data_IF_869427202265
#
_entry.id   IF_869427202265
#
_cell.length_a   1.000
_cell.length_b   1.000
_cell.length_c   1.000
_cell.angle_alpha   90.00
_cell.angle_beta   90.00
_cell.angle_gamma   90.00
#
_symmetry.space_group_name_H-M   'P 1'
#
loop_
_entity.id
_entity.type
_entity.pdbx_description
1 polymer ?
#
# COMPACT_ATOMS: atom_id res chain seq x y z
N UNK A 1 -2.17 -10.70 32.54
CA UNK A 1 -0.66 -9.78 31.94
C UNK A 1 -0.96 -9.51 30.62
N UNK A 2 -0.62 -7.97 30.57
CA UNK A 2 -1.52 -7.71 28.84
C UNK A 2 -0.08 -7.43 28.31
N UNK A 3 -0.10 -8.02 27.18
CA UNK A 3 0.92 -7.61 25.71
C UNK A 3 0.04 -6.26 25.30
N UNK A 4 0.17 -4.92 25.61
CA UNK A 4 -0.28 -4.04 24.71
C UNK A 4 0.47 -4.32 23.16
N UNK A 5 -0.38 -3.53 22.48
CA UNK A 5 0.77 -3.31 21.39
C UNK A 5 1.07 -1.68 21.62
N UNK A 6 2.29 -1.29 20.76
CA UNK A 6 3.04 -0.58 21.10
C UNK A 6 2.81 0.87 21.80
N UNK A 7 2.28 1.06 22.78
CA UNK A 7 2.40 2.46 23.55
C UNK A 7 4.20 2.87 23.97
N UNK A 8 4.46 2.80 22.76
CA UNK A 8 6.08 4.43 22.65
C UNK A 8 5.55 5.46 21.93
N UNK A 9 5.17 6.47 22.83
CA UNK A 9 5.10 7.68 22.06
C UNK A 9 6.18 8.18 21.40
N UNK A 10 6.67 7.49 20.34
CA UNK A 10 8.12 7.78 19.89
C UNK A 10 7.43 9.38 19.18
N UNK A 11 7.07 10.39 19.53
CA UNK A 11 6.76 11.55 18.69
C UNK A 11 7.53 11.33 17.38
N UNK A 12 7.19 11.53 16.45
CA UNK A 12 8.31 11.25 15.35
C UNK A 12 8.92 12.46 15.11
N UNK A 13 10.06 12.86 16.19
CA UNK A 13 10.88 14.01 15.76
C UNK A 13 11.24 13.83 14.67
N UNK A 14 10.17 14.99 13.72
CA UNK A 14 10.23 15.50 12.36
C UNK A 14 11.54 16.65 12.87
N UNK A 15 12.93 16.28 12.37
CA UNK A 15 14.24 16.57 11.77
C UNK A 15 13.43 17.34 11.16
N UNK A 16 12.93 18.93 11.18
CA UNK A 16 12.25 19.95 10.68
C UNK A 16 13.48 19.97 9.01
N UNK A 17 12.87 20.41 8.04
CA UNK A 17 13.40 21.17 6.96
C UNK A 17 13.53 20.43 5.80
N UNK A 18 12.64 19.28 5.09
CA UNK A 18 12.93 19.32 3.67
C UNK A 18 13.43 20.44 3.12
N UNK A 19 14.75 20.35 2.46
CA UNK A 19 15.66 21.26 1.82
C UNK A 19 14.29 22.03 0.43
N UNK A 20 14.77 23.31 0.35
CA UNK A 20 13.12 24.05 -0.74
C UNK A 20 13.10 22.84 -1.92
N UNK A 21 14.56 22.80 -2.71
CA UNK A 21 14.03 21.74 -3.58
C UNK A 21 12.93 20.70 -3.04
N UNK A 22 13.52 20.06 -2.01
CA UNK A 22 12.74 18.86 -1.41
C UNK A 22 10.74 19.92 -1.08
N UNK A 23 10.29 20.59 -0.59
CA UNK A 23 9.46 21.37 -0.49
C UNK A 23 9.08 21.85 -2.14
N UNK A 24 9.63 21.99 -2.95
CA UNK A 24 8.81 22.36 -4.27
C UNK A 24 8.65 20.59 -4.71
N UNK A 25 9.21 19.89 -4.65
CA UNK A 25 9.26 18.21 -5.19
C UNK A 25 7.89 17.80 -4.17
N UNK A 26 7.39 18.07 -3.09
CA UNK A 26 6.31 17.19 -2.40
C UNK A 26 5.38 18.57 -2.93
N UNK A 27 5.32 19.54 -2.80
CA UNK A 27 4.94 20.36 -3.62
C UNK A 27 3.81 20.00 -5.56
N UNK A 28 5.04 19.55 -5.81
CA UNK A 28 4.44 18.96 -7.42
C UNK A 28 3.53 17.65 -7.27
N UNK A 29 4.02 16.59 -6.08
CA UNK A 29 3.16 15.61 -5.65
C UNK A 29 1.81 16.09 -4.91
N UNK A 30 1.46 16.88 -4.13
CA UNK A 30 -0.06 17.33 -3.84
C UNK A 30 -0.71 18.11 -4.64
N UNK A 31 0.09 18.95 -5.66
CA UNK A 31 -0.59 19.84 -6.62
C UNK A 31 -1.21 18.48 -7.77
N UNK A 32 -0.55 17.45 -7.97
CA UNK A 32 -0.96 16.86 -8.74
C UNK A 32 -1.96 15.07 -8.63
N UNK A 33 -1.82 15.17 -6.83
CA UNK A 33 -2.65 13.36 -6.38
C UNK A 33 -3.41 14.23 -5.40
N UNK A 34 -3.35 15.40 -4.83
CA UNK A 34 -3.72 15.38 -3.25
C UNK A 34 -5.35 15.55 -3.56
N UNK A 35 -6.17 15.98 -5.06
CA UNK A 35 -7.18 16.53 -5.13
C UNK A 35 -7.95 14.87 -5.65
N UNK A 36 -7.30 14.32 -6.18
CA UNK A 36 -7.61 12.21 -6.45
C UNK A 36 -7.85 11.83 -5.32
N UNK A 37 -6.66 11.87 -4.09
CA UNK A 37 -6.61 11.83 -3.16
C UNK A 37 -8.35 12.06 -2.12
N UNK A 38 -8.54 12.84 -2.60
CA UNK A 38 -10.05 13.77 -1.44
C UNK A 38 -10.98 12.70 -2.26
N UNK A 39 -11.02 12.89 -3.84
CA UNK A 39 -12.11 12.04 -4.42
C UNK A 39 -12.08 10.82 -3.78
N UNK A 40 -10.81 10.06 -3.95
CA UNK A 40 -10.67 8.73 -3.97
C UNK A 40 -11.66 7.90 -1.87
N UNK A 41 -11.07 8.81 -1.78
CA UNK A 41 -11.12 8.54 0.22
C UNK A 41 -13.24 9.29 0.45
N UNK A 42 -14.04 10.11 -0.37
CA UNK A 42 -15.13 10.17 -0.78
C UNK A 42 -16.17 8.84 -0.82
N UNK A 43 -14.92 8.30 -2.33
CA UNK A 43 -15.59 6.88 -3.05
C UNK A 43 -15.69 6.01 -1.63
N UNK A 44 -14.56 5.66 -0.93
CA UNK A 44 -14.18 4.86 0.19
C UNK A 44 -15.45 4.60 0.80
N UNK A 45 -16.02 5.68 1.35
CA UNK A 45 -17.05 6.13 2.17
C UNK A 45 -18.43 4.79 1.88
N UNK A 46 -18.08 5.73 0.01
CA UNK A 46 -20.02 4.82 -0.48
C UNK A 46 -19.65 3.49 -0.37
N UNK A 47 -18.14 3.06 -1.19
CA UNK A 47 -18.25 1.46 -1.01
C UNK A 47 -18.19 0.63 0.16
N UNK A 48 -17.77 1.35 1.14
CA UNK A 48 -17.49 0.32 2.63
C UNK A 48 -19.22 -0.14 2.55
N UNK A 49 -19.98 1.53 2.48
CA UNK A 49 -21.98 0.92 2.51
C UNK A 49 -22.13 0.26 1.59
N UNK A 50 -21.81 0.17 0.43
CA UNK A 50 -22.04 -1.54 -0.21
C UNK A 50 -21.94 -2.34 0.34
N UNK A 51 -20.65 -2.65 0.66
CA UNK A 51 -20.09 -4.18 1.26
C UNK A 51 -20.97 -4.56 2.37
N UNK A 52 -21.52 -3.99 2.91
CA UNK A 52 -22.67 -4.50 4.27
C UNK A 52 -23.16 -6.03 4.01
N UNK A 53 -23.27 -6.84 2.94
CA UNK A 53 -23.11 -7.61 2.20
C UNK A 53 -22.68 -8.95 2.64
N UNK A 54 -21.16 -8.34 2.75
CA UNK A 54 -19.86 -9.48 2.76
C UNK A 54 -19.32 -9.11 1.49
N UNK A 55 -18.04 -9.21 1.32
CA UNK A 55 -16.77 -8.79 0.25
C UNK A 55 -17.58 -9.56 -0.85
N UNK A 56 -17.14 -9.12 -1.81
CA UNK A 56 -17.34 -9.97 -3.70
C UNK A 56 -16.62 -9.21 -4.08
N UNK A 57 -16.30 -9.93 -5.53
CA UNK A 57 -15.67 -9.50 -6.43
C UNK A 57 -15.98 -9.15 -7.56
N UNK A 58 -15.91 -7.67 -7.93
CA UNK A 58 -16.28 -6.65 -8.95
C UNK A 58 -16.51 -7.41 -10.71
N UNK A 59 -18.11 -7.29 -10.97
CA UNK A 59 -17.50 -7.50 -12.27
C UNK A 59 -16.75 -7.27 -13.62
N UNK A 60 -16.54 -5.86 -13.74
CA UNK A 60 -16.17 -4.48 -14.25
C UNK A 60 -14.32 -5.28 -14.21
N UNK A 61 -13.94 -5.35 -13.39
CA UNK A 61 -12.26 -5.87 -13.53
C UNK A 61 -12.12 -7.29 -13.40
N UNK A 62 -13.07 -8.27 -13.92
CA UNK A 62 -12.69 -9.53 -14.41
C UNK A 62 -11.75 -9.99 -15.46
N UNK A 63 -12.03 -8.76 -16.49
CA UNK A 63 -10.69 -9.08 -16.98
C UNK A 63 -8.76 -8.84 -16.74
N UNK A 64 -8.93 -8.59 -15.63
CA UNK A 64 -7.79 -8.18 -15.19
C UNK A 64 -7.44 -9.89 -14.11
N UNK A 65 -8.49 -10.73 -13.60
CA UNK A 65 -8.49 -11.88 -13.16
C UNK A 65 -8.47 -12.82 -13.90
N UNK A 66 -9.07 -12.89 -15.07
CA UNK A 66 -8.68 -13.95 -15.90
C UNK A 66 -7.68 -13.85 -17.02
N UNK A 67 -7.18 -12.47 -16.85
CA UNK A 67 -5.47 -12.04 -18.17
C UNK A 67 -4.41 -12.96 -17.55
N UNK A 68 -3.64 -12.82 -18.13
CA UNK A 68 -2.08 -13.49 -18.30
C UNK A 68 -1.21 -12.35 -17.77
N UNK A 69 -0.94 -12.08 -16.76
CA UNK A 69 -0.28 -11.17 -16.12
C UNK A 69 0.46 -11.34 -14.90
N UNK A 70 1.95 -11.17 -14.60
CA UNK A 70 2.44 -11.25 -13.33
C UNK A 70 3.20 -10.11 -12.68
N UNK A 71 3.50 -9.81 -11.56
CA UNK A 71 3.88 -8.40 -10.64
C UNK A 71 5.77 -8.31 -11.27
N UNK A 72 5.72 -7.52 -11.59
CA UNK A 72 7.91 -7.15 -11.70
C UNK A 72 8.37 -8.04 -11.09
N UNK A 73 9.66 -8.59 -11.53
CA UNK A 73 10.65 -9.28 -10.91
C UNK A 73 10.76 -8.73 -9.92
N UNK A 74 10.77 -9.99 -8.37
CA UNK A 74 11.07 -9.59 -7.13
C UNK A 74 12.58 -9.87 -7.19
N UNK A 75 13.14 -8.86 -6.46
CA UNK A 75 14.59 -8.70 -6.25
C UNK A 75 15.36 -9.91 -5.36
N UNK A 76 16.70 -10.22 -5.55
CA UNK A 76 16.73 -11.57 -4.81
C UNK A 76 16.88 -11.18 -3.33
N UNK A 77 17.42 -10.24 -2.92
CA UNK A 77 18.09 -9.10 -1.82
C UNK A 77 16.37 -9.03 -1.14
N UNK A 78 15.71 -9.62 -1.15
CA UNK A 78 14.26 -8.79 -0.94
C UNK A 78 14.68 -8.87 0.81
N UNK A 79 14.83 -9.87 1.39
CA UNK A 79 14.81 -9.86 3.03
C UNK A 79 15.67 -8.41 3.68
N UNK A 80 17.10 -8.20 3.33
CA UNK A 80 17.43 -7.13 3.46
C UNK A 80 17.17 -5.85 3.27
N UNK A 81 15.86 -5.77 1.90
CA UNK A 81 14.95 -4.72 1.24
C UNK A 81 13.79 -4.76 2.74
N UNK A 82 13.22 -5.77 3.09
CA UNK A 82 12.58 -5.71 4.01
C UNK A 82 12.41 -5.33 5.28
N UNK A 83 14.22 -5.02 5.71
CA UNK A 83 14.88 -4.19 6.84
C UNK A 83 14.60 -2.97 6.85
N UNK A 84 14.76 -2.46 5.45
CA UNK A 84 15.44 -1.25 4.99
C UNK A 84 14.15 0.19 4.43
N UNK A 85 12.65 -1.13 4.77
CA UNK A 85 11.49 -0.30 4.56
C UNK A 85 11.14 0.80 5.36
N UNK A 86 10.24 2.03 4.95
CA UNK A 86 9.82 2.54 5.79
C UNK A 86 8.24 2.62 5.58
N UNK A 87 7.63 2.95 6.52
CA UNK A 87 6.29 2.90 6.59
C UNK A 87 5.80 4.21 6.73
N UNK A 88 4.93 4.52 5.85
CA UNK A 88 4.32 5.32 5.31
C UNK A 88 2.73 5.88 6.18
N UNK A 89 2.46 6.98 6.41
CA UNK A 89 1.15 7.17 7.11
C UNK A 89 0.12 7.11 5.63
N UNK A 90 -1.32 6.41 6.15
CA UNK A 90 -2.13 6.09 5.06
C UNK A 90 -2.99 7.46 4.11
N UNK A 91 -3.81 7.03 3.36
CA UNK A 91 -4.29 8.96 2.70
C UNK A 91 -5.09 9.00 3.39
N UNK A 92 -6.00 7.86 4.08
CA UNK A 92 -7.31 8.16 4.86
C UNK A 92 -6.73 9.10 6.05
N UNK A 93 -4.96 9.13 6.78
CA UNK A 93 -5.01 10.54 8.07
C UNK A 93 -5.17 11.68 7.31
N UNK A 94 -5.98 12.66 7.84
CA UNK A 94 -5.84 14.18 7.59
C UNK A 94 -4.96 15.09 8.43
N UNK A 95 -3.61 13.80 8.80
CA UNK A 95 -2.59 14.66 9.36
C UNK A 95 -1.79 15.52 8.13
N UNK A 96 -1.19 16.50 9.03
CA UNK A 96 -0.55 17.21 7.84
C UNK A 96 0.49 17.73 8.50
N UNK A 97 1.31 17.99 7.72
CA UNK A 97 2.79 18.35 8.20
C UNK A 97 3.86 19.05 7.02
N UNK A 98 4.04 20.84 7.71
CA UNK A 98 4.06 21.80 7.13
C UNK A 98 3.47 22.27 5.93
N UNK A 99 1.75 22.06 6.58
CA UNK A 99 0.84 22.29 5.16
C UNK A 99 0.50 21.48 4.44
N UNK A 100 1.45 20.23 3.89
CA UNK A 100 1.46 19.17 3.11
C UNK A 100 0.71 17.67 3.80
N UNK A 101 0.12 16.99 3.07
CA UNK A 101 -0.09 15.90 3.50
C UNK A 101 0.90 14.86 4.10
N UNK A 102 0.41 14.34 5.45
CA UNK A 102 1.57 13.26 6.04
C UNK A 102 1.80 11.97 4.85
N UNK A 103 1.15 11.81 4.41
CA UNK A 103 1.67 10.49 3.47
C UNK A 103 2.51 11.19 2.42
N UNK A 104 2.14 11.87 1.86
CA UNK A 104 2.88 12.63 0.44
C UNK A 104 4.56 13.09 1.57
N UNK A 105 4.11 13.92 2.49
CA UNK A 105 5.20 14.23 3.14
C UNK A 105 6.23 13.31 3.55
N UNK A 106 5.73 12.00 4.13
CA UNK A 106 6.77 10.90 4.33
C UNK A 106 6.99 10.71 3.39
N UNK A 107 6.55 10.05 2.32
CA UNK A 107 7.27 9.62 0.89
C UNK A 107 8.38 10.50 0.59
N UNK A 108 8.12 11.60 0.22
CA UNK A 108 9.28 12.50 -0.47
C UNK A 108 10.69 12.78 0.53
N UNK A 109 10.39 12.46 2.01
CA UNK A 109 11.05 12.82 2.75
C UNK A 109 12.44 11.62 3.03
N UNK A 110 11.82 10.49 2.46
CA UNK A 110 12.29 9.25 2.42
C UNK A 110 13.20 8.60 1.41
N UNK A 111 11.74 9.32 0.18
CA UNK A 111 12.46 9.04 -1.40
C UNK A 111 13.64 10.01 -1.50
N UNK A 112 13.42 11.26 -1.34
CA UNK A 112 14.98 12.38 -1.94
C UNK A 112 15.77 11.73 -0.47
N UNK A 113 16.06 11.28 0.42
CA UNK A 113 16.59 10.43 1.10
C UNK A 113 17.73 9.09 0.35
N UNK A 114 17.69 8.95 -0.75
CA UNK A 114 17.65 7.56 -1.38
C UNK A 114 17.43 6.39 -0.89
N UNK A 115 15.98 6.18 -0.07
CA UNK A 115 14.85 5.26 0.29
C UNK A 115 13.97 5.24 -0.72
N UNK A 116 14.01 3.43 -1.27
CA UNK A 116 13.31 3.41 -2.34
C UNK A 116 12.22 2.25 -1.89
N UNK A 117 12.00 2.06 -0.79
CA UNK A 117 11.24 0.58 -0.15
C UNK A 117 10.17 1.09 0.79
N UNK A 118 8.60 0.73 0.12
CA UNK A 118 7.90 0.92 1.47
C UNK A 118 6.69 0.29 1.78
N UNK A 119 6.19 0.34 2.85
CA UNK A 119 5.40 0.04 3.25
C UNK A 119 3.91 0.84 2.60
N UNK A 120 3.20 0.49 2.48
CA UNK A 120 1.39 1.30 2.22
C UNK A 120 0.83 1.09 3.03
N UNK A 121 0.03 2.00 4.18
CA UNK A 121 -0.83 0.93 5.32
C UNK A 121 -2.10 1.21 4.80
N UNK A 122 -2.56 0.09 4.51
CA UNK A 122 -4.45 0.26 4.92
C UNK A 122 -4.85 0.56 2.98
N UNK A 123 -4.26 0.09 2.31
CA UNK A 123 -4.85 -0.01 0.93
C UNK A 123 -6.78 -0.34 1.06
N UNK A 124 -7.16 0.49 0.88
CA UNK A 124 -8.84 -0.44 0.81
C UNK A 124 -9.40 -0.61 -0.38
N UNK A 125 -8.62 -0.53 -1.30
CA UNK A 125 -9.21 -0.56 -3.16
C UNK A 125 -8.21 -0.76 -4.29
N UNK A 126 -8.14 -1.14 -5.38
CA UNK A 126 -7.40 -0.79 -6.20
C UNK A 126 -6.99 0.62 -6.79
N UNK A 127 -8.40 1.13 -6.61
CA UNK A 127 -7.83 2.85 -7.02
C UNK A 127 -6.91 3.52 -6.34
N UNK A 128 -6.85 3.49 -4.86
CA UNK A 128 -5.91 3.74 -3.72
C UNK A 128 -4.46 3.39 -4.29
N UNK A 129 -4.44 1.78 -4.71
CA UNK A 129 -3.34 1.12 -5.30
C UNK A 129 -2.96 1.96 -6.92
N UNK A 130 -3.43 2.45 -7.65
CA UNK A 130 -3.49 3.02 -8.47
C UNK A 130 -2.76 4.49 -8.50
N UNK A 131 -3.32 5.34 -7.28
CA UNK A 131 -2.55 6.40 -6.71
C UNK A 131 -1.10 7.17 -6.47
N UNK A 132 -1.14 5.77 -5.30
CA UNK A 132 0.25 5.53 -5.47
C UNK A 132 0.95 5.32 -6.26
N UNK A 133 0.27 3.89 -7.68
CA UNK A 133 1.61 3.92 -8.62
C UNK A 133 2.01 5.38 -9.40
N UNK A 134 0.99 5.83 -9.55
CA UNK A 134 0.66 7.24 -10.05
C UNK A 134 1.99 8.25 -9.81
N UNK A 135 1.98 8.20 -8.11
CA UNK A 135 2.86 8.88 -7.68
C UNK A 135 4.48 8.47 -7.41
N UNK A 136 4.49 7.32 -7.87
CA UNK A 136 5.93 6.27 -7.92
C UNK A 136 6.80 6.70 -9.37
N UNK A 137 5.62 6.54 -10.23
CA UNK A 137 5.66 6.92 -11.81
C UNK A 137 6.19 8.28 -11.83
N UNK A 138 5.20 9.23 -11.31
CA UNK A 138 5.74 10.71 -11.63
C UNK A 138 7.39 11.16 -10.76
N UNK A 139 7.42 10.25 -9.26
CA UNK A 139 8.79 10.52 -8.59
C UNK A 139 9.81 10.34 -9.46
N UNK A 140 10.02 8.64 -9.76
CA UNK A 140 10.82 7.95 -10.34
C UNK A 140 11.02 8.71 -11.88
N UNK A 141 10.10 9.56 -13.25
CA UNK A 141 10.19 10.38 -14.24
C UNK A 141 10.76 11.74 -13.52
N UNK A 142 10.64 12.13 -12.67
CA UNK A 142 11.35 13.18 -12.25
C UNK A 142 12.94 13.22 -11.62
N UNK A 143 13.31 12.41 -10.63
CA UNK A 143 14.74 11.62 -10.44
C UNK A 143 15.29 11.45 -11.69
N UNK A 144 14.50 10.86 -12.97
CA UNK A 144 15.31 9.74 -14.03
C UNK A 144 15.56 8.86 -13.62
N UNK A 145 14.83 8.15 -12.37
CA UNK A 145 14.91 6.69 -12.45
C UNK A 145 13.93 5.32 -13.09
N UNK A 146 15.16 4.64 -13.46
CA UNK A 146 14.20 3.47 -14.16
C UNK A 146 12.52 3.18 -12.92
N UNK A 147 11.76 3.09 -13.83
CA UNK A 147 10.67 2.02 -13.62
C UNK A 147 10.43 0.87 -12.81
N UNK A 148 9.87 0.95 -11.84
CA UNK A 148 9.88 -0.11 -10.77
C UNK A 148 11.36 -0.41 -10.03
N UNK A 149 12.07 1.29 -9.80
CA UNK A 149 12.92 1.23 -8.87
C UNK A 149 12.54 1.14 -7.05
N UNK A 150 11.29 2.43 -7.64
CA UNK A 150 10.29 1.78 -6.21
C UNK A 150 9.67 0.57 -6.08
N UNK A 151 10.01 0.15 -4.41
CA UNK A 151 9.35 -1.78 -4.45
C UNK A 151 8.06 -0.85 -3.33
N UNK A 152 7.44 -1.44 -2.82
CA UNK A 152 5.85 -1.31 -2.17
C UNK A 152 5.85 -3.04 -1.54
N UNK A 153 5.69 -2.83 0.02
CA UNK A 153 4.11 -4.19 0.50
C UNK A 153 3.45 -3.12 0.65
N UNK A 154 2.76 -3.67 0.01
CA UNK A 154 0.70 -3.71 0.46
C UNK A 154 0.26 -4.21 1.83
N UNK A 155 0.02 -3.29 2.47
CA UNK A 155 -1.21 -3.76 3.67
C UNK A 155 -2.61 -3.61 3.11
N UNK A 156 -3.27 -4.57 3.21
CA UNK A 156 -4.35 -4.65 2.59
C UNK A 156 -5.57 -4.98 3.79
N UNK A 157 -6.72 -4.86 4.06
CA UNK A 157 -8.05 -5.00 5.21
C UNK A 157 -8.42 -6.02 4.51
N UNK A 158 -9.70 -6.78 5.12
CA UNK A 158 -10.59 -7.97 4.68
C UNK A 158 -11.65 -7.32 3.66
N UNK A 159 -11.90 -6.05 3.24
CA UNK A 159 -12.30 -5.65 2.35
C UNK A 159 -11.95 -5.76 0.87
N UNK A 160 -10.78 -5.36 1.20
CA UNK A 160 -9.46 -5.64 -0.08
C UNK A 160 -9.11 -6.51 -0.49
N UNK A 161 -9.44 -7.73 0.13
CA UNK A 161 -8.81 -8.71 -0.20
C UNK A 161 -9.59 -9.34 -1.57
N UNK A 162 -10.69 -9.30 -1.71
CA UNK A 162 -11.17 -9.51 -3.22
C UNK A 162 -10.91 -8.44 -4.02
N UNK A 163 -10.25 -7.62 -3.73
CA UNK A 163 -9.80 -6.58 -5.53
C UNK A 163 -8.13 -7.12 -4.93
N UNK A 164 -7.42 -8.22 -4.19
CA UNK A 164 -5.78 -8.45 -4.16
C UNK A 164 -5.36 -8.44 -5.75
N UNK A 165 -6.20 -8.96 -6.59
CA UNK A 165 -5.89 -9.32 -8.32
C UNK A 165 -5.47 -7.68 -8.91
N UNK A 166 -6.48 -7.20 -8.73
CA UNK A 166 -6.63 -5.58 -8.93
C UNK A 166 -5.52 -4.84 -8.16
N UNK A 167 -5.61 -4.66 -7.40
CA UNK A 167 -4.37 -4.07 -5.69
C UNK A 167 -2.90 -4.24 -6.82
N UNK A 168 -2.69 -5.30 -6.97
CA UNK A 168 -1.35 -6.06 -7.48
C UNK A 168 -1.26 -5.34 -8.95
N UNK A 169 -2.31 -5.38 -9.75
CA UNK A 169 -2.25 -5.35 -11.51
C UNK A 169 -1.77 -3.67 -11.27
N UNK A 170 -2.56 -3.06 -10.53
CA UNK A 170 -2.53 -1.70 -10.40
C UNK A 170 -0.61 -1.27 -10.07
N UNK A 171 -0.40 -2.15 -9.24
CA UNK A 171 1.24 -1.77 -9.03
C UNK A 171 1.93 -2.74 -9.31
N UNK A 172 1.96 -2.88 -10.08
CA UNK A 172 2.67 -4.34 -10.91
C UNK A 172 3.85 -3.84 -10.41
N UNK A 173 4.30 -3.26 -11.34
CA UNK A 173 5.94 -2.77 -11.45
C UNK A 173 6.43 -2.31 -10.18
N UNK A 174 6.20 -2.04 -9.14
CA UNK A 174 6.34 -1.11 -7.80
C UNK A 174 6.55 -2.74 -6.66
N UNK A 175 5.15 -3.46 -6.84
CA UNK A 175 4.99 -4.29 -5.59
C UNK A 175 5.47 -5.52 -5.60
N UNK A 176 5.79 -5.77 -4.43
CA UNK A 176 6.47 -6.97 -3.97
C UNK A 176 5.50 -7.76 -3.73
N UNK A 177 4.37 -7.58 -3.45
CA UNK A 177 3.26 -8.23 -2.70
C UNK A 177 2.49 -7.66 -1.43
N UNK A 178 1.81 -8.44 -0.76
CA UNK A 178 0.68 -7.93 -0.06
C UNK A 178 0.87 -8.29 1.50
N UNK A 179 0.64 -7.43 2.66
CA UNK A 179 0.43 -8.10 3.87
C UNK A 179 -1.02 -7.66 4.25
N UNK A 180 -1.70 -8.96 4.75
CA UNK A 180 -3.09 -8.40 5.41
C UNK A 180 -2.89 -7.95 6.67
N UNK A 181 -3.52 -6.88 6.70
CA UNK A 181 -3.78 -6.21 8.41
C UNK A 181 -4.33 -7.29 9.29
N UNK A 182 -4.20 -6.49 10.41
CA UNK A 182 -4.93 -7.63 11.24
C UNK A 182 -6.47 -7.53 10.84
N UNK A 183 -7.16 -8.59 11.20
CA UNK A 183 -8.99 -8.99 10.72
C UNK A 183 -9.54 -8.38 11.91
N UNK A 184 -9.92 -7.74 11.80
CA UNK A 184 -11.64 -7.07 12.74
C UNK A 184 -12.14 -8.62 12.66
N UNK A 185 -12.64 -9.23 13.68
CA UNK A 185 -13.29 -10.57 13.06
C UNK A 185 -14.74 -9.82 12.54
N UNK A 186 -15.01 -10.70 11.15
CA UNK A 186 -16.66 -10.09 10.74
C UNK A 186 -17.11 -10.83 11.46
N UNK A 187 -18.24 -10.37 11.77
CA UNK A 187 -19.51 -11.02 12.14
C UNK A 187 -19.91 -12.57 11.50
N UNK A 188 -19.07 -13.24 10.40
CA UNK A 188 -19.07 -13.95 9.78
C UNK A 188 -18.52 -15.09 10.06
N UNK A 189 -17.63 -15.08 11.23
CA UNK A 189 -17.05 -16.43 11.97
C UNK A 189 -15.62 -16.60 11.12
N UNK A 190 -15.31 -18.11 11.88
CA UNK A 190 -14.15 -18.26 11.72
C UNK A 190 -13.49 -18.70 9.95
N UNK A 191 -15.00 -19.25 9.19
CA UNK A 191 -14.95 -19.77 8.15
C UNK A 191 -14.76 -18.57 7.20
N UNK A 192 -15.08 -17.73 7.18
CA UNK A 192 -14.94 -16.47 6.06
C UNK A 192 -13.65 -16.03 6.52
N UNK A 193 -13.05 -15.96 7.61
CA UNK A 193 -11.67 -15.59 7.97
C UNK A 193 -10.58 -16.23 6.93
N UNK A 194 -10.87 -17.94 7.21
CA UNK A 194 -10.26 -18.83 6.41
C UNK A 194 -10.30 -18.62 4.69
N UNK A 195 -11.19 -18.28 4.59
CA UNK A 195 -11.78 -17.99 2.83
C UNK A 195 -10.66 -17.00 2.51
N UNK A 196 -10.43 -15.81 3.23
CA UNK A 196 -9.74 -14.82 2.79
C UNK A 196 -8.40 -15.16 2.36
N UNK A 197 -7.90 -15.66 3.70
CA UNK A 197 -6.42 -15.98 3.18
C UNK A 197 -6.16 -16.53 2.44
N UNK A 198 -6.81 -17.77 1.86
CA UNK A 198 -6.97 -18.36 0.82
C UNK A 198 -6.53 -17.70 -0.30
N UNK A 199 -7.77 -17.07 -0.68
CA UNK A 199 -8.01 -16.20 -1.80
C UNK A 199 -6.71 -15.30 -2.16
N UNK A 200 -6.37 -14.78 -0.81
CA UNK A 200 -5.31 -13.80 -1.40
C UNK A 200 -3.81 -14.29 -1.56
N UNK A 201 -3.42 -15.74 -0.68
CA UNK A 201 -2.86 -16.45 -1.45
C UNK A 201 -2.46 -17.36 -2.11
N UNK A 202 -3.73 -17.20 -3.03
CA UNK A 202 -3.83 -18.00 -4.26
C UNK A 202 -3.49 -17.24 -5.50
N UNK A 203 -4.01 -16.11 -5.12
CA UNK A 203 -3.91 -14.61 -6.06
C UNK A 203 -2.77 -14.33 -6.31
N UNK A 204 -1.88 -14.36 -4.41
CA UNK A 204 -0.08 -13.80 -5.12
C UNK A 204 0.76 -14.81 -5.47
N UNK A 205 0.36 -16.31 -5.23
CA UNK A 205 0.81 -17.17 -5.88
C UNK A 205 0.51 -17.20 -7.62
N UNK A 206 -0.63 -17.02 -8.11
CA UNK A 206 -0.76 -17.27 -9.40
C UNK A 206 0.36 -15.81 -10.00
N UNK A 207 -0.34 -14.62 -9.58
CA UNK A 207 1.08 -13.50 -9.52
C UNK A 207 2.21 -13.11 -9.60
N UNK A 208 2.76 -14.69 -9.21
CA UNK A 208 4.49 -14.36 -8.46
C UNK A 208 4.34 -13.06 -7.52
N UNK A 209 3.51 -12.42 -6.75
CA UNK A 209 3.78 -11.94 -5.83
C UNK A 209 4.17 -12.64 -4.33
N UNK A 210 4.22 -11.47 -3.49
CA UNK A 210 4.64 -12.75 -1.72
C UNK A 210 3.34 -11.97 -1.28
N UNK A 211 3.38 -12.93 0.07
CA UNK A 211 2.52 -12.65 1.26
C UNK A 211 3.38 -12.74 2.41
N UNK A 212 3.31 -11.57 2.56
CA UNK A 212 3.96 -11.08 4.22
C UNK A 212 2.94 -11.63 5.04
N UNK A 213 3.48 -12.24 6.65
CA UNK A 213 2.95 -12.41 7.25
C UNK A 213 3.01 -11.48 8.74
N UNK A 214 2.22 -10.81 9.50
CA UNK A 214 2.41 -10.34 10.61
C UNK A 214 3.45 -10.93 12.12
N UNK A 215 3.76 -12.05 11.52
CA UNK A 215 4.36 -12.70 12.74
C UNK A 215 6.41 -12.64 12.75
N UNK A 216 6.79 -12.84 11.43
CA UNK A 216 8.15 -12.76 11.27
C UNK A 216 8.91 -12.11 10.63
N UNK A 217 8.45 -11.07 9.57
CA UNK A 217 8.91 -10.35 8.71
C UNK A 217 9.77 -11.45 7.82
N UNK A 218 8.97 -13.27 7.96
CA UNK A 218 9.82 -13.86 6.73
C UNK A 218 9.05 -14.02 5.67
N UNK A 219 9.68 -13.87 4.81
CA UNK A 219 9.17 -14.64 3.33
C UNK A 219 8.25 -15.44 3.63
N UNK A 220 7.11 -16.27 3.67
CA UNK A 220 5.87 -17.39 3.74
C UNK A 220 6.51 -17.79 2.11
N UNK A 221 7.25 -18.50 2.00
CA UNK A 221 6.95 -19.37 0.51
C UNK A 221 6.18 -20.01 0.59
N UNK A 222 5.57 -19.86 -0.79
CA UNK A 222 4.53 -20.72 -0.77
C UNK A 222 5.07 -22.27 -0.90
#
# INVERSE_FOLDING_TARGET
MKIGWGQSGEKLEYEHILLPDALAFLNRIDYHFGEKRIELLKRRHTFNEQINHGPSFLNETKRIREGDWTVSRIPKDIKEMAVQKKLLRGLHLEEHVDGHLASFYDFTNHFLRHNHYFYLPTIENALEARLWNDVFVYAQNDQRLPLGTIKVIAVINSNAAMETDEILYELKEHCLGVQLSKISRFEGGLTSFMNIHSVVRETCEKRRALVFDNRTAEITHT
#
